data_IF_227475419912
#
_entry.id   IF_227475419912
#
_cell.length_a   1.000
_cell.length_b   1.000
_cell.length_c   1.000
_cell.angle_alpha   90.00
_cell.angle_beta   90.00
_cell.angle_gamma   90.00
#
_symmetry.space_group_name_H-M   'P 1'
#
loop_
_entity.id
_entity.type
_entity.pdbx_description
1 polymer ?
#
# COMPACT_ATOMS: atom_id res chain seq x y z
N UNK A 1 32.01 -7.79 -23.23
CA UNK A 1 32.67 -7.39 -22.52
C UNK A 1 30.71 -7.13 -21.83
N UNK A 2 31.12 -7.61 -20.07
CA UNK A 2 29.90 -7.85 -19.63
C UNK A 2 30.00 -6.43 -19.07
N UNK A 3 28.82 -5.87 -19.21
CA UNK A 3 28.50 -4.33 -19.67
C UNK A 3 28.21 -3.58 -17.91
N UNK A 4 28.60 -2.29 -17.42
CA UNK A 4 28.82 -1.63 -16.22
C UNK A 4 27.22 -1.85 -15.73
N UNK A 5 26.28 -2.08 -16.00
CA UNK A 5 24.96 -1.96 -15.96
C UNK A 5 24.73 -3.59 -15.06
N UNK A 6 25.52 -4.64 -15.48
CA UNK A 6 25.95 -5.97 -14.84
C UNK A 6 26.78 -5.90 -13.19
N UNK A 7 27.43 -4.96 -13.35
CA UNK A 7 28.17 -4.94 -11.97
C UNK A 7 27.31 -4.19 -10.92
N UNK A 8 26.78 -3.08 -10.96
CA UNK A 8 25.61 -2.15 -10.31
C UNK A 8 24.56 -3.14 -10.38
N UNK A 9 24.57 -3.96 -10.96
CA UNK A 9 22.79 -4.84 -10.51
C UNK A 9 23.64 -6.09 -9.26
N UNK A 10 24.62 -6.68 -9.16
CA UNK A 10 25.03 -7.28 -8.51
C UNK A 10 25.61 -6.92 -7.45
N UNK A 11 25.99 -5.65 -7.16
CA UNK A 11 26.42 -4.81 -6.14
C UNK A 11 25.50 -4.50 -5.26
N UNK A 12 23.93 -3.53 -5.72
CA UNK A 12 22.72 -3.78 -5.37
C UNK A 12 22.33 -5.06 -4.42
N UNK A 13 22.20 -6.18 -5.71
CA UNK A 13 21.78 -7.42 -4.88
C UNK A 13 22.40 -7.86 -3.71
N UNK A 14 24.01 -7.89 -3.84
CA UNK A 14 24.28 -8.31 -2.10
C UNK A 14 24.36 -7.11 -1.75
N UNK A 15 24.02 -5.66 -1.64
CA UNK A 15 23.89 -4.87 -0.25
C UNK A 15 22.49 -5.06 0.70
N UNK A 16 21.56 -5.46 -0.87
CA UNK A 16 19.95 -6.05 -0.35
C UNK A 16 19.80 -7.22 0.64
N UNK A 17 21.03 -8.16 -0.41
CA UNK A 17 21.04 -9.69 0.49
C UNK A 17 21.76 -9.86 1.98
N UNK A 18 22.87 -8.67 1.85
CA UNK A 18 23.18 -8.43 3.41
C UNK A 18 22.81 -7.69 4.63
N UNK A 19 21.79 -6.31 3.98
CA UNK A 19 20.56 -6.42 5.02
C UNK A 19 19.36 -6.99 5.11
N UNK A 20 19.06 -8.50 4.25
CA UNK A 20 18.21 -9.25 4.72
C UNK A 20 18.78 -10.11 5.75
N UNK A 21 20.10 -10.34 5.67
CA UNK A 21 20.50 -11.61 6.38
C UNK A 21 20.38 -10.97 7.78
N UNK A 22 21.05 -9.61 7.93
CA UNK A 22 21.00 -9.08 9.24
C UNK A 22 20.60 -7.60 9.48
N UNK A 23 19.27 -8.04 9.66
CA UNK A 23 18.42 -6.73 9.83
C UNK A 23 18.43 -6.09 11.18
N UNK A 24 18.67 -6.87 11.91
CA UNK A 24 19.00 -6.71 13.78
C UNK A 24 20.26 -6.46 13.78
N UNK A 25 20.78 -6.30 14.69
CA UNK A 25 22.41 -5.47 15.66
C UNK A 25 22.16 -6.35 16.96
N UNK A 26 23.10 -6.56 17.66
CA UNK A 26 22.87 -7.18 19.16
C UNK A 26 21.98 -6.13 20.00
N UNK A 27 22.10 -4.85 19.68
CA UNK A 27 21.62 -4.17 20.62
C UNK A 27 20.43 -4.13 20.48
N UNK A 28 19.79 -3.67 18.47
CA UNK A 28 18.13 -4.13 18.49
C UNK A 28 17.19 -4.76 18.53
N UNK A 29 18.31 -6.35 18.95
CA UNK A 29 17.87 -7.40 19.51
C UNK A 29 17.50 -7.97 20.93
N UNK A 30 18.28 -7.15 21.50
CA UNK A 30 18.02 -7.00 22.78
C UNK A 30 17.13 -5.40 23.31
N UNK A 31 17.35 -5.08 22.85
CA UNK A 31 15.64 -4.05 22.91
C UNK A 31 14.52 -4.60 22.72
N UNK A 32 14.27 -5.13 21.85
CA UNK A 32 13.54 -5.78 21.23
C UNK A 32 12.89 -6.87 22.11
N UNK A 33 13.79 -7.72 22.96
CA UNK A 33 13.57 -8.61 23.66
C UNK A 33 13.71 -7.86 25.15
N UNK A 34 13.74 -7.15 25.19
CA UNK A 34 13.01 -6.36 26.72
C UNK A 34 11.63 -6.34 26.61
N UNK A 35 11.69 -7.14 27.82
CA UNK A 35 10.15 -7.20 28.71
C UNK A 35 10.16 -6.00 29.88
N UNK A 36 9.43 -5.34 29.29
CA UNK A 36 8.96 -3.68 29.94
C UNK A 36 8.05 -4.03 30.86
N UNK A 37 6.84 -4.93 30.52
CA UNK A 37 6.15 -4.69 32.06
C UNK A 37 6.32 -6.61 32.23
N UNK A 38 5.75 -6.62 33.25
CA UNK A 38 5.09 -8.10 33.75
C UNK A 38 3.59 -8.49 33.12
N UNK A 39 3.34 -9.02 32.09
CA UNK A 39 1.62 -9.36 31.83
C UNK A 39 1.04 -9.34 32.73
N UNK A 40 -0.14 -8.95 33.84
CA UNK A 40 -1.14 -9.99 34.17
C UNK A 40 -1.98 -10.86 33.53
N UNK A 41 -1.90 -11.05 32.72
CA UNK A 41 -2.46 -12.22 31.85
C UNK A 41 -4.01 -11.85 31.72
N UNK A 42 -4.54 -10.69 32.09
CA UNK A 42 -6.07 -10.97 32.22
C UNK A 42 -6.57 -9.82 31.17
N UNK A 43 -5.76 -8.69 30.63
CA UNK A 43 -5.54 -7.78 29.92
C UNK A 43 -4.91 -7.57 28.82
N UNK A 44 -4.44 -8.81 28.38
CA UNK A 44 -3.92 -8.63 26.58
C UNK A 44 -4.94 -8.39 25.62
N UNK A 45 -4.59 -7.28 25.19
CA UNK A 45 -5.17 -7.23 23.60
C UNK A 45 -5.17 -8.08 22.58
N UNK A 46 -6.46 -8.70 22.34
CA UNK A 46 -6.61 -9.48 21.13
C UNK A 46 -5.30 -9.55 19.77
N UNK A 47 -5.32 -8.54 19.46
CA UNK A 47 -5.14 -8.32 18.65
C UNK A 47 -3.39 -8.06 18.42
N UNK A 48 -2.51 -7.30 19.29
CA UNK A 48 -1.50 -7.27 19.24
C UNK A 48 -0.38 -8.19 20.63
N UNK A 49 -1.17 -8.71 21.72
CA UNK A 49 -0.74 -9.13 22.85
C UNK A 49 -0.25 -8.29 23.83
N UNK A 50 -0.25 -7.32 23.68
CA UNK A 50 -0.10 -5.70 24.39
C UNK A 50 -0.69 -6.05 25.58
N UNK A 51 0.14 -5.96 26.97
CA UNK A 51 -0.73 -5.83 28.07
C UNK A 51 -1.33 -4.21 28.79
N UNK A 52 -1.73 -3.48 27.92
CA UNK A 52 -2.41 -2.02 27.84
C UNK A 52 -3.39 -2.52 28.32
N UNK A 53 -3.81 -1.01 28.80
CA UNK A 53 -5.39 -1.47 29.65
C UNK A 53 -6.08 -1.54 27.90
N UNK A 54 -7.25 -2.56 27.70
CA UNK A 54 -7.97 -2.78 27.16
C UNK A 54 -9.19 -2.37 27.47
N UNK A 55 -9.71 -2.28 26.06
CA UNK A 55 -11.59 -1.73 26.04
C UNK A 55 -12.37 -2.46 26.16
N UNK A 56 -13.38 -2.68 26.31
CA UNK A 56 -14.51 -3.68 26.49
C UNK A 56 -14.04 -4.84 25.51
N UNK A 57 -14.23 -4.31 24.06
CA UNK A 57 -13.86 -5.13 23.33
C UNK A 57 -12.33 -6.01 23.00
N UNK A 58 -11.36 -6.11 24.29
CA UNK A 58 -10.49 -6.64 24.34
C UNK A 58 -9.31 -6.06 23.55
N UNK A 59 -9.60 -4.83 23.29
CA UNK A 59 -8.15 -4.11 21.92
C UNK A 59 -7.78 -2.65 22.66
N UNK A 60 -6.53 -3.08 23.04
CA UNK A 60 -5.18 -1.81 22.92
C UNK A 60 -6.25 -0.21 22.69
N UNK A 61 -5.60 0.57 22.88
CA UNK A 61 -6.09 1.97 22.92
C UNK A 61 -5.71 2.51 21.05
N UNK A 62 -4.19 1.64 20.63
CA UNK A 62 -3.75 1.63 19.51
C UNK A 62 -4.28 0.81 18.81
N UNK A 63 -4.53 -0.70 18.96
CA UNK A 63 -6.14 -1.35 18.15
C UNK A 63 -6.81 -1.11 18.07
N UNK A 64 -7.66 -1.04 18.62
CA UNK A 64 -8.96 0.27 18.53
C UNK A 64 -9.10 1.76 17.63
N UNK A 65 -7.76 2.21 17.97
CA UNK A 65 -7.83 3.14 16.65
C UNK A 65 -7.51 2.47 15.39
N UNK A 66 -6.89 1.66 14.99
CA UNK A 66 -6.85 1.07 13.86
C UNK A 66 -7.94 -0.01 13.17
N UNK A 67 -8.58 -0.34 14.58
CA UNK A 67 -10.00 -1.02 14.35
C UNK A 67 -10.87 -0.05 13.30
N UNK A 68 -11.32 0.99 13.69
CA UNK A 68 -12.15 2.72 13.45
C UNK A 68 -11.61 3.31 12.18
N UNK A 69 -10.39 3.06 11.48
CA UNK A 69 -9.77 3.61 10.90
C UNK A 69 -10.09 2.80 9.52
N UNK A 70 -10.41 1.67 9.59
CA UNK A 70 -10.42 0.67 8.32
C UNK A 70 -11.73 1.80 7.63
N UNK A 71 -13.06 1.49 8.46
CA UNK A 71 -14.07 2.40 7.49
C UNK A 71 -13.94 3.89 7.69
N UNK A 72 -12.71 4.51 7.82
CA UNK A 72 -12.66 5.84 7.59
C UNK A 72 -11.82 5.86 6.03
N UNK A 73 -10.60 4.28 5.96
CA UNK A 73 -9.97 4.68 4.63
C UNK A 73 -10.42 3.98 3.56
N UNK A 74 -11.86 3.15 4.35
CA UNK A 74 -12.41 3.19 2.59
C UNK A 74 -13.68 4.09 2.62
N UNK A 75 -13.95 5.01 3.07
CA UNK A 75 -15.24 5.77 2.95
C UNK A 75 -14.82 6.90 2.59
N UNK A 76 -13.52 7.71 2.42
CA UNK A 76 -13.12 8.59 2.28
C UNK A 76 -12.03 8.73 1.64
N UNK A 77 -12.28 10.06 0.76
CA UNK A 77 -11.33 9.88 -0.25
C UNK A 77 -10.25 10.44 -0.28
N UNK A 78 -10.02 11.87 0.99
CA UNK A 78 -8.48 12.64 0.94
C UNK A 78 -8.50 12.34 2.44
N UNK A 79 -7.05 12.48 2.69
CA UNK A 79 -6.10 12.17 3.82
C UNK A 79 -5.49 13.31 4.29
N UNK A 80 -6.12 14.12 5.45
CA UNK A 80 -5.54 15.48 5.68
C UNK A 80 -4.63 15.09 6.90
N UNK A 81 -2.92 15.82 6.52
CA UNK A 81 -2.01 16.15 7.68
C UNK A 81 -1.88 17.45 8.22
N UNK A 82 -2.48 16.90 9.76
CA UNK A 82 -2.27 18.58 10.21
C UNK A 82 -0.85 18.45 11.15
N UNK A 83 -0.34 19.77 11.84
CA UNK A 83 0.11 20.04 12.77
C UNK A 83 0.06 20.51 14.32
N UNK A 84 -1.76 20.57 14.24
CA UNK A 84 -2.66 20.85 15.17
C UNK A 84 -3.46 19.84 15.21
N UNK A 85 -3.93 19.61 16.42
CA UNK A 85 -5.24 18.23 16.56
C UNK A 85 -6.55 19.05 16.67
N UNK A 86 -6.70 18.05 15.81
CA UNK A 86 -9.20 18.29 15.07
C UNK A 86 -9.31 17.48 15.46
N UNK A 87 -10.72 17.65 15.96
CA UNK A 87 -11.68 16.93 16.10
C UNK A 87 -11.80 15.48 15.49
N UNK A 88 -11.74 14.43 16.13
CA UNK A 88 -11.93 13.27 15.73
C UNK A 88 -10.58 12.96 14.50
N UNK A 89 -9.20 13.67 14.26
CA UNK A 89 -8.18 12.95 13.84
C UNK A 89 -7.66 12.22 14.69
N UNK A 90 -6.59 11.27 13.98
CA UNK A 90 -5.70 9.90 14.19
C UNK A 90 -4.24 11.01 14.91
N UNK A 91 -3.93 11.08 15.85
CA UNK A 91 -2.65 11.46 16.02
C UNK A 91 -1.44 10.11 15.53
N UNK A 92 -0.77 10.58 14.37
CA UNK A 92 0.32 9.86 14.29
C UNK A 92 1.61 9.42 15.05
N UNK A 93 2.32 8.55 14.97
CA UNK A 93 3.55 8.25 15.60
C UNK A 93 4.61 9.39 15.42
N UNK A 94 4.77 10.53 16.26
CA UNK A 94 5.47 11.56 15.66
C UNK A 94 7.19 10.99 15.48
N UNK A 95 7.86 11.50 14.53
CA UNK A 95 9.48 11.27 14.19
C UNK A 95 9.94 12.05 15.00
N UNK A 96 11.28 12.29 15.62
CA UNK A 96 11.93 13.46 16.41
C UNK A 96 10.68 14.47 17.49
N UNK A 97 9.99 13.87 17.92
CA UNK A 97 8.97 14.57 18.52
C UNK A 97 8.10 15.93 17.95
N UNK A 98 7.96 15.17 16.75
CA UNK A 98 6.91 15.92 15.94
C UNK A 98 5.60 15.30 15.92
N UNK A 99 4.29 16.47 16.64
CA UNK A 99 3.17 15.70 16.65
C UNK A 99 2.49 16.16 15.39
N UNK A 100 2.40 15.10 14.61
CA UNK A 100 1.20 15.10 13.37
C UNK A 100 -0.12 14.59 13.51
N UNK A 101 -1.63 14.82 13.07
CA UNK A 101 -2.59 14.09 13.10
C UNK A 101 -3.72 14.17 11.69
N UNK A 102 -4.23 12.62 11.62
CA UNK A 102 -4.58 12.40 10.66
C UNK A 102 -5.98 12.72 10.21
N UNK A 103 -6.61 13.19 9.29
CA UNK A 103 -7.95 13.46 9.25
C UNK A 103 -8.55 12.77 8.12
N UNK A 104 -10.11 12.16 7.99
CA UNK A 104 -10.07 11.83 6.70
C UNK A 104 -11.35 12.71 6.10
N UNK A 105 -11.54 13.00 5.02
CA UNK A 105 -12.65 13.87 4.49
C UNK A 105 -12.98 13.32 3.08
N UNK A 106 -14.17 13.49 2.16
CA UNK A 106 -14.85 13.54 1.07
C UNK A 106 -14.22 15.11 0.43
N UNK A 107 -14.28 16.61 1.52
CA UNK A 107 -14.29 17.63 0.81
C UNK A 107 -13.09 18.63 0.76
N UNK A 108 -13.05 18.69 -0.63
CA UNK A 108 -11.38 18.88 -1.04
C UNK A 108 -10.71 20.40 -0.66
N UNK A 109 -12.33 21.34 -0.23
CA UNK A 109 -11.55 22.26 0.44
C UNK A 109 -10.92 22.41 1.63
N UNK A 110 -11.10 21.58 2.33
CA UNK A 110 -10.26 21.06 3.68
C UNK A 110 -8.77 20.95 3.27
N UNK A 111 -8.60 20.93 2.19
CA UNK A 111 -7.20 20.65 1.99
C UNK A 111 -6.12 21.83 1.96
N UNK A 112 -6.99 22.89 1.50
CA UNK A 112 -6.56 24.18 2.22
C UNK A 112 -5.64 24.67 3.14
N UNK A 113 -6.25 23.99 4.39
CA UNK A 113 -6.02 23.96 5.83
C UNK A 113 -4.52 23.03 6.39
N UNK A 114 -4.80 22.27 5.31
CA UNK A 114 -3.59 20.49 5.73
C UNK A 114 -2.26 21.07 5.42
N UNK A 115 -1.49 20.53 6.31
CA UNK A 115 -0.12 21.03 5.90
C UNK A 115 0.79 19.68 4.67
N UNK A 116 -0.23 18.53 4.47
CA UNK A 116 -0.08 17.46 3.58
C UNK A 116 -0.93 17.10 3.32
N UNK A 117 -1.43 16.81 2.17
CA UNK A 117 -3.14 16.27 1.55
C UNK A 117 -2.91 15.00 0.75
N UNK A 118 -3.26 13.73 0.99
CA UNK A 118 -3.37 12.69 -0.32
C UNK A 118 -4.72 12.78 -0.41
N UNK A 119 -4.70 12.04 -1.60
CA UNK A 119 -5.98 11.76 -2.22
C UNK A 119 -5.89 10.46 -3.39
N UNK A 120 -6.82 9.95 -2.37
CA UNK A 120 -7.14 8.20 -3.11
C UNK A 120 -8.07 8.05 -4.17
N UNK A 121 -8.12 7.71 -5.44
CA UNK A 121 -8.25 7.71 -6.92
C UNK A 121 -8.76 8.77 -7.20
N UNK A 122 -8.42 10.24 -7.05
CA UNK A 122 -9.10 11.20 -7.15
C UNK A 122 -8.00 12.58 -7.17
N UNK A 123 -8.34 12.84 -8.62
CA UNK A 123 -7.45 13.86 -8.44
C UNK A 123 -7.62 15.30 -8.17
N UNK A 124 -7.38 16.34 -7.13
CA UNK A 124 -7.69 17.25 -6.80
C UNK A 124 -6.08 18.19 -7.01
N UNK A 125 -6.65 19.63 -7.72
CA UNK A 125 -5.82 20.73 -7.44
C UNK A 125 -5.75 21.43 -6.22
N UNK A 126 -4.88 21.45 -5.64
CA UNK A 126 -4.65 22.05 -4.54
C UNK A 126 -3.55 23.38 -4.41
N UNK A 127 -3.86 24.60 -3.50
CA UNK A 127 -2.25 25.15 -3.21
C UNK A 127 -1.59 24.45 -2.13
N UNK A 128 -1.86 23.28 -1.21
CA UNK A 128 -1.08 22.80 -0.07
C UNK A 128 -0.48 21.78 -0.96
N UNK A 129 0.49 21.14 -0.78
CA UNK A 129 1.11 20.10 -0.97
C UNK A 129 0.29 18.98 -1.21
N UNK A 130 -0.31 18.32 -2.66
CA UNK A 130 -0.71 16.78 -2.43
C UNK A 130 0.04 15.72 -3.56
N UNK A 131 -0.47 14.42 -2.77
CA UNK A 131 0.11 13.19 -3.59
C UNK A 131 -1.24 12.57 -3.80
N UNK A 132 -1.30 12.15 -4.90
CA UNK A 132 -2.20 11.12 -5.38
C UNK A 132 -1.76 9.38 -5.03
N UNK A 133 -2.53 9.44 -4.49
CA UNK A 133 -2.97 7.82 -4.01
C UNK A 133 -3.82 6.65 -4.87
N UNK A 134 -3.24 5.87 -5.70
CA UNK A 134 -4.14 5.14 -6.60
C UNK A 134 -3.92 3.53 -5.70
N UNK A 135 -5.09 3.32 -5.32
CA UNK A 135 -5.26 1.79 -5.30
C UNK A 135 -6.69 1.54 -5.72
N UNK A 136 -6.47 -0.02 -6.02
CA UNK A 136 -7.06 -0.84 -6.48
C UNK A 136 -8.47 -1.04 -5.52
N UNK A 137 -9.19 -0.46 -5.21
CA UNK A 137 -10.51 -1.12 -3.93
C UNK A 137 -11.68 -0.84 -4.27
N UNK A 138 -11.94 -1.05 -5.82
CA UNK A 138 -13.43 -1.33 -6.16
C UNK A 138 -13.99 -2.95 -5.52
N UNK A 139 -15.21 -2.17 -5.19
CA UNK A 139 -16.18 -2.80 -4.28
C UNK A 139 -17.58 -2.81 -4.90
N UNK A 140 -18.44 -3.75 -5.09
CA UNK A 140 -19.49 -3.86 -5.34
C UNK A 140 -20.41 -3.67 -3.98
N UNK A 141 -19.75 -4.81 -2.62
CA UNK A 141 -20.37 -4.93 -1.54
C UNK A 141 -19.35 -5.16 -0.95
N UNK A 142 -18.90 -4.64 0.50
CA UNK A 142 -17.73 -5.07 1.54
C UNK A 142 -18.74 -6.14 2.12
N UNK A 143 -19.62 -7.02 1.66
CA UNK A 143 -20.26 -7.55 2.36
C UNK A 143 -20.03 -8.89 0.95
N UNK A 144 -19.77 -10.51 1.75
CA UNK A 144 -19.51 -11.45 1.01
C UNK A 144 -21.05 -12.20 0.98
N UNK A 145 -22.20 -11.94 1.73
CA UNK A 145 -23.03 -12.06 1.57
C UNK A 145 -23.89 -11.39 0.35
N UNK A 146 -23.77 -10.65 -0.01
CA UNK A 146 -25.01 -9.18 -0.77
C UNK A 146 -24.09 -9.76 -2.29
N UNK A 147 -22.87 -9.72 -2.30
CA UNK A 147 -22.34 -10.45 -3.53
C UNK A 147 -22.78 -12.16 -3.75
N UNK A 148 -23.21 -12.91 -2.60
CA UNK A 148 -23.85 -14.02 -3.12
C UNK A 148 -25.16 -13.92 -3.46
N UNK A 149 -25.93 -12.79 -2.89
CA UNK A 149 -27.44 -12.61 -3.31
C UNK A 149 -27.38 -12.01 -4.80
N UNK A 150 -26.58 -11.38 -5.50
CA UNK A 150 -26.92 -11.32 -6.66
C UNK A 150 -26.60 -12.55 -7.96
N UNK A 151 -25.99 -13.43 -7.22
CA UNK A 151 -25.81 -14.76 -8.17
C UNK A 151 -26.69 -15.38 -8.47
N UNK A 152 -26.77 -15.79 -10.17
CA UNK A 152 -28.36 -16.77 -10.60
C UNK A 152 -27.58 -17.77 -10.58
N UNK A 153 -29.11 -18.51 -9.49
CA UNK A 153 -28.94 -19.84 -9.44
C UNK A 153 -28.19 -20.22 -8.00
N UNK A 154 -27.73 -21.30 -8.22
CA UNK A 154 -26.98 -21.47 -6.76
C UNK A 154 -26.13 -19.93 -6.00
N UNK A 155 -26.95 -20.17 -4.62
CA UNK A 155 -26.07 -18.78 -4.11
C UNK A 155 -24.81 -18.83 -3.72
N UNK A 156 -23.87 -18.26 -4.43
CA UNK A 156 -22.46 -18.40 -4.04
C UNK A 156 -21.52 -17.34 -4.64
N UNK A 157 -19.99 -17.61 -4.08
CA UNK A 157 -19.26 -16.25 -4.51
C UNK A 157 -18.35 -17.15 -4.93
N UNK A 158 -17.61 -16.52 -6.45
CA UNK A 158 -16.59 -17.00 -6.87
C UNK A 158 -14.73 -16.26 -6.66
N UNK A 159 -13.39 -16.63 -5.89
CA UNK A 159 -12.68 -16.24 -5.69
C UNK A 159 -11.77 -16.21 -7.20
N UNK A 160 -11.55 -15.20 -7.74
CA UNK A 160 -10.90 -14.99 -8.76
C UNK A 160 -9.30 -14.87 -8.42
N UNK A 161 -8.09 -15.26 -8.83
CA UNK A 161 -6.70 -15.04 -8.58
C UNK A 161 -6.23 -15.07 -9.87
N UNK A 162 -5.61 -13.85 -10.41
CA UNK A 162 -5.20 -13.16 -11.37
C UNK A 162 -3.67 -13.13 -10.67
N UNK A 163 -2.57 -13.11 -11.98
CA UNK A 163 -1.03 -12.88 -11.67
C UNK A 163 -0.53 -12.47 -13.37
N UNK A 164 0.55 -11.88 -13.48
CA UNK A 164 1.02 -11.10 -14.74
C UNK A 164 1.52 -12.69 -15.06
N UNK A 165 1.87 -13.40 -16.28
CA UNK A 165 2.74 -14.49 -17.19
C UNK A 165 3.79 -13.37 -17.63
N UNK A 166 4.83 -14.42 -17.70
CA UNK A 166 6.03 -13.59 -18.07
C UNK A 166 6.47 -12.35 -17.63
N UNK A 167 6.08 -11.79 -16.43
CA UNK A 167 6.42 -10.46 -16.05
C UNK A 167 7.97 -9.85 -16.15
N UNK A 168 8.96 -11.07 -15.72
CA UNK A 168 10.00 -11.17 -15.55
C UNK A 168 11.10 -10.82 -17.20
N UNK A 169 10.61 -11.50 -17.62
CA UNK A 169 10.83 -11.61 -19.24
C UNK A 169 10.76 -10.26 -20.09
N UNK A 170 9.19 -9.89 -19.56
CA UNK A 170 8.95 -8.65 -20.34
C UNK A 170 10.07 -7.22 -19.98
N UNK A 171 10.17 -7.38 -18.55
CA UNK A 171 11.14 -6.05 -18.31
C UNK A 171 12.26 -6.58 -18.31
N UNK A 172 13.00 -7.90 -18.62
CA UNK A 172 14.61 -8.30 -19.18
C UNK A 172 14.60 -7.67 -20.83
N UNK A 173 13.70 -8.55 -22.15
CA UNK A 173 13.81 -8.51 -23.25
C UNK A 173 12.92 -7.68 -23.81
N UNK A 174 11.49 -7.63 -23.04
CA UNK A 174 10.44 -7.46 -23.87
C UNK A 174 10.32 -5.84 -24.78
N UNK A 175 11.69 -5.32 -24.87
CA UNK A 175 11.58 -3.74 -25.42
C UNK A 175 13.21 -4.22 -26.60
N UNK A 176 13.69 -5.33 -26.57
CA UNK A 176 14.06 -5.99 -27.72
C UNK A 176 13.12 -5.82 -29.08
N UNK A 177 14.04 -6.08 -29.78
CA UNK A 177 13.85 -6.01 -31.47
C UNK A 177 14.15 -7.15 -32.30
N UNK A 178 13.68 -8.23 -32.21
CA UNK A 178 13.87 -9.45 -32.51
C UNK A 178 14.16 -9.48 -33.54
N UNK A 179 13.58 -8.80 -34.82
CA UNK A 179 13.44 -8.85 -36.10
C UNK A 179 14.74 -8.49 -36.65
N UNK A 180 15.90 -7.73 -35.83
CA UNK A 180 17.21 -7.05 -36.34
C UNK A 180 18.31 -7.67 -35.64
N UNK A 181 19.26 -7.77 -36.80
CA UNK A 181 20.60 -9.19 -37.07
C UNK A 181 21.61 -8.11 -35.82
N UNK A 182 21.80 -6.80 -36.52
CA UNK A 182 22.38 -6.20 -35.42
C UNK A 182 22.22 -5.70 -34.03
N UNK A 183 22.99 -6.93 -33.39
CA UNK A 183 23.14 -6.39 -31.69
C UNK A 183 22.72 -5.00 -30.70
N UNK A 184 23.53 -3.86 -32.03
CA UNK A 184 22.88 -2.61 -31.47
C UNK A 184 21.71 -2.53 -31.79
N UNK A 185 21.28 -2.36 -32.84
CA UNK A 185 19.67 -2.27 -33.31
C UNK A 185 18.75 -2.89 -32.39
N UNK A 186 19.06 -4.17 -31.92
CA UNK A 186 18.02 -5.04 -31.55
C UNK A 186 17.99 -4.65 -29.91
N UNK A 187 19.09 -3.87 -29.53
CA UNK A 187 19.22 -3.69 -27.79
C UNK A 187 18.34 -2.41 -27.94
N UNK A 188 18.30 -1.20 -29.20
CA UNK A 188 18.39 0.38 -28.86
C UNK A 188 16.93 0.41 -27.98
N UNK A 189 16.37 -0.54 -27.77
CA UNK A 189 15.00 -0.20 -26.82
C UNK A 189 15.32 -0.52 -25.26
N UNK A 190 16.19 -1.32 -25.06
CA UNK A 190 16.47 -1.96 -23.64
C UNK A 190 17.15 -1.07 -22.86
N UNK A 191 16.39 -0.32 -22.25
CA UNK A 191 16.76 0.82 -21.20
C UNK A 191 16.12 1.06 -20.18
N UNK A 192 16.50 1.60 -19.03
CA UNK A 192 15.91 1.80 -17.81
C UNK A 192 14.61 2.54 -17.52
N UNK A 193 14.78 3.68 -18.77
CA UNK A 193 14.04 4.34 -18.76
C UNK A 193 12.46 3.69 -19.10
N UNK A 194 12.47 2.83 -20.39
CA UNK A 194 11.42 1.90 -20.79
C UNK A 194 11.08 0.98 -19.83
N UNK A 195 11.79 0.44 -18.80
CA UNK A 195 11.71 -0.63 -17.35
C UNK A 195 10.84 0.53 -16.64
N UNK A 196 11.43 1.78 -16.31
CA UNK A 196 10.74 1.84 -15.58
C UNK A 196 9.55 2.51 -15.90
N UNK A 197 9.13 2.99 -16.53
CA UNK A 197 8.41 3.65 -17.73
C UNK A 197 6.90 2.17 -17.65
N UNK A 198 7.51 1.30 -18.34
CA UNK A 198 6.39 -0.23 -18.09
C UNK A 198 5.90 -0.47 -16.64
N UNK A 199 7.05 -0.85 -15.96
CA UNK A 199 6.57 -1.08 -13.99
C UNK A 199 5.57 -0.09 -13.88
N UNK A 200 5.58 1.58 -14.11
CA UNK A 200 4.56 2.45 -13.62
C UNK A 200 3.47 2.55 -14.46
N UNK A 201 3.26 1.57 -15.54
CA UNK A 201 2.05 2.05 -16.00
C UNK A 201 1.41 0.32 -15.78
N UNK A 202 2.13 -0.50 -15.19
CA UNK A 202 1.70 -1.93 -14.70
C UNK A 202 0.67 -1.71 -13.65
N UNK A 203 1.77 -0.65 -12.70
CA UNK A 203 1.67 -0.08 -11.08
C UNK A 203 0.03 0.60 -11.38
N UNK A 204 0.13 0.95 -12.72
CA UNK A 204 -1.04 2.16 -12.40
C UNK A 204 -2.21 1.00 -13.16
N UNK A 205 -2.49 0.49 -13.84
CA UNK A 205 -3.49 -0.78 -14.23
C UNK A 205 -3.90 -1.74 -13.19
N UNK A 206 -2.82 -2.25 -12.06
CA UNK A 206 -3.37 -3.03 -11.04
C UNK A 206 -3.60 -1.84 -10.42
N UNK A 207 -3.90 -0.70 -9.42
CA UNK A 207 -3.76 0.35 -8.37
C UNK A 207 -5.22 1.75 -8.93
N UNK A 208 -5.17 2.06 -10.60
CA UNK A 208 -5.93 2.52 -10.97
C UNK A 208 -7.06 2.25 -11.80
N UNK A 209 -6.18 1.59 -12.91
CA UNK A 209 -7.46 1.37 -14.00
C UNK A 209 -8.23 0.04 -13.75
N UNK A 210 -8.12 -0.53 -13.43
CA UNK A 210 -8.89 -1.81 -12.46
C UNK A 210 -9.61 -1.47 -11.94
N UNK A 211 -9.87 -0.67 -11.15
CA UNK A 211 -11.42 0.23 -10.63
C UNK A 211 -12.14 0.36 -11.57
N UNK A 212 -12.03 0.97 -12.89
CA UNK A 212 -12.79 1.72 -13.55
C UNK A 212 -13.41 0.09 -14.62
N UNK A 213 -12.33 -0.94 -14.72
CA UNK A 213 -12.58 -2.20 -15.20
C UNK A 213 -14.02 -3.02 -14.74
N UNK A 214 -13.58 -3.02 -13.77
CA UNK A 214 -14.72 -3.53 -12.89
C UNK A 214 -15.85 -2.96 -12.22
N UNK A 215 -16.00 -1.64 -12.76
CA UNK A 215 -17.12 -0.44 -12.27
C UNK A 215 -18.85 -1.42 -13.14
N UNK A 216 -19.37 -1.43 -12.14
CA UNK A 216 -21.03 -2.25 -12.31
C UNK A 216 -20.96 -3.57 -12.94
N UNK A 217 -19.64 -4.46 -12.86
CA UNK A 217 -19.87 -5.55 -11.96
C UNK A 217 -19.80 -6.13 -10.74
N UNK A 218 -21.06 -7.10 -10.30
CA UNK A 218 -20.78 -7.97 -9.15
C UNK A 218 -19.65 -8.41 -8.68
N UNK A 219 -18.36 -7.36 -8.32
CA UNK A 219 -17.21 -8.11 -7.87
C UNK A 219 -16.53 -7.16 -7.10
N UNK A 220 -16.00 -7.68 -5.60
CA UNK A 220 -15.36 -6.68 -5.23
C UNK A 220 -13.56 -7.19 -5.01
N UNK A 221 -12.83 -6.19 -5.15
CA UNK A 221 -11.31 -6.26 -5.10
C UNK A 221 -10.84 -6.64 -3.39
N UNK A 222 -10.52 -7.85 -3.56
CA UNK A 222 -9.98 -7.97 -1.71
C UNK A 222 -8.19 -7.76 -1.95
N UNK A 223 -7.62 -7.93 -2.73
CA UNK A 223 -6.18 -7.18 -3.16
C UNK A 223 -5.42 -6.61 -4.81
N UNK A 224 -5.44 -5.92 -5.00
CA UNK A 224 -4.57 -5.39 -5.63
C UNK A 224 -3.26 -4.69 -6.19
N UNK A 225 -1.68 -5.38 -6.97
CA UNK A 225 -0.69 -4.61 -6.86
C UNK A 225 0.69 -4.98 -7.01
#
# INVERSE_FOLDING_TARGET
SRGLGDVYKRQVNAIAEQHKQHPYDAAALRALNRVQAIPDGTRECKVCGNSAQVNAEGLCPWCNRFANLSAQIQNQSIYLVHSTPRPGAFALPGIRGSKRFLSFSNDSALCADAVRSYTKNRLVRTLSPSVNLFVGDYAASNNIEDLADQSEGIRRVAICRMDVDNLGQAFIAGFEQPDQTDPVQRMKYVNLFRAAAFSRQMSLFFKYHINGLLQGLCVSIVYAG
#
